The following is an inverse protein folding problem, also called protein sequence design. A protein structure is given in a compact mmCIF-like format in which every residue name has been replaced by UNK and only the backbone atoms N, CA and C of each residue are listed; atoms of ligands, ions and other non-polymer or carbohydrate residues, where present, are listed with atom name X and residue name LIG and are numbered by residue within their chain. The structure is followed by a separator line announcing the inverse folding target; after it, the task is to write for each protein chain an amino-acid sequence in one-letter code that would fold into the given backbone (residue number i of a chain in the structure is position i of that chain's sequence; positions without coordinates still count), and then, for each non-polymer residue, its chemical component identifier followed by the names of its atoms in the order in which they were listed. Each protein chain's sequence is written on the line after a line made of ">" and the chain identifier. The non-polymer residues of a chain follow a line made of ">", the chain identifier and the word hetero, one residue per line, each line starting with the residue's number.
data_IF_127228135737
#
_entry.id   IF_127228135737
#
_cell.length_a   1.000
_cell.length_b   1.000
_cell.length_c   1.000
_cell.angle_alpha   90.00
_cell.angle_beta   90.00
_cell.angle_gamma   90.00
#
_symmetry.space_group_name_H-M   'P 1'
#
loop_
_entity.id
_entity.type
_entity.pdbx_description
1 polymer ?
#
# COMPACT_ATOMS: atom_id res chain seq x y z
N UNK A 1 7.73 23.96 -14.76
CA UNK A 1 6.92 24.69 -14.61
C UNK A 1 6.34 25.20 -13.05
N UNK A 2 6.55 25.75 -11.89
CA UNK A 2 5.90 25.97 -10.91
C UNK A 2 4.59 26.65 -10.87
N UNK A 3 3.82 26.04 -10.29
CA UNK A 3 2.55 26.18 -10.42
C UNK A 3 2.48 27.78 -9.44
N UNK A 4 1.71 28.74 -10.38
CA UNK A 4 1.92 30.16 -9.59
C UNK A 4 1.75 30.00 -8.07
N UNK A 5 2.52 30.92 -6.63
CA UNK A 5 1.77 31.09 -5.48
C UNK A 5 0.16 31.43 -5.46
N UNK A 6 -0.10 32.07 -6.89
CA UNK A 6 -1.84 32.24 -6.41
C UNK A 6 -2.59 30.91 -6.78
N UNK A 7 -2.10 30.70 -7.80
CA UNK A 7 -3.72 29.06 -7.73
C UNK A 7 -3.04 28.31 -7.03
N UNK A 8 -1.71 27.88 -5.80
CA UNK A 8 -1.52 27.09 -5.27
C UNK A 8 -2.36 27.85 -3.54
N UNK A 9 -2.67 29.15 -3.28
CA UNK A 9 -3.23 29.65 -2.49
C UNK A 9 -4.42 29.71 -2.66
N UNK A 10 -4.95 29.39 -3.93
CA UNK A 10 -6.58 29.54 -4.17
C UNK A 10 -6.84 28.52 -3.83
N UNK A 11 -6.46 26.91 -4.25
CA UNK A 11 -7.03 25.62 -3.99
C UNK A 11 -6.08 25.54 -2.57
N UNK A 12 -5.15 26.16 -1.38
CA UNK A 12 -5.54 26.16 -0.41
C UNK A 12 -6.09 26.93 0.40
N UNK A 13 -6.55 28.02 0.00
CA UNK A 13 -7.22 29.05 1.05
C UNK A 13 -8.85 28.71 0.97
N UNK A 14 -9.68 27.88 -0.13
CA UNK A 14 -11.00 28.00 -0.47
C UNK A 14 -11.09 26.39 0.68
N UNK A 15 -10.03 25.58 0.75
CA UNK A 15 -10.20 24.19 1.11
C UNK A 15 -10.32 24.82 3.08
N UNK A 16 -9.40 25.30 3.38
CA UNK A 16 -9.12 25.69 4.72
C UNK A 16 -10.38 26.29 5.67
N UNK A 17 -10.79 27.30 5.04
CA UNK A 17 -11.95 28.30 5.49
C UNK A 17 -13.02 27.87 5.16
N UNK A 18 -13.64 26.86 4.24
CA UNK A 18 -14.83 25.89 4.23
C UNK A 18 -15.05 24.43 5.63
N UNK A 19 -13.73 23.94 5.54
CA UNK A 19 -13.57 23.14 6.57
C UNK A 19 -14.23 23.69 8.17
N UNK A 20 -13.97 24.68 8.41
CA UNK A 20 -14.48 25.51 9.46
C UNK A 20 -15.77 25.24 9.70
N UNK A 21 -16.40 25.68 8.73
CA UNK A 21 -18.03 25.80 8.78
C UNK A 21 -18.31 24.31 8.63
N UNK A 22 -17.92 23.48 7.45
CA UNK A 22 -18.49 22.44 7.42
C UNK A 22 -18.32 20.99 8.63
N UNK A 23 -17.26 21.03 9.31
CA UNK A 23 -17.28 20.57 10.45
C UNK A 23 -17.96 20.45 11.60
N UNK A 24 -19.16 21.41 11.60
CA UNK A 24 -20.11 21.63 12.57
C UNK A 24 -21.38 21.29 11.90
N UNK A 25 -21.83 20.77 11.06
CA UNK A 25 -22.97 20.66 10.63
C UNK A 25 -22.98 18.99 10.16
N UNK A 26 -21.72 17.77 9.81
CA UNK A 26 -21.19 17.04 9.37
C UNK A 26 -21.25 15.56 10.62
N UNK A 27 -21.47 15.92 11.89
CA UNK A 27 -21.73 14.84 13.00
C UNK A 27 -22.77 14.20 13.19
N UNK A 28 -23.93 14.10 12.13
CA UNK A 28 -24.67 13.02 12.28
C UNK A 28 -24.69 12.32 10.89
N UNK A 29 -24.12 11.96 9.76
CA UNK A 29 -23.85 11.49 8.76
C UNK A 29 -22.46 10.54 8.80
N UNK A 30 -22.70 9.05 8.60
CA UNK A 30 -21.85 8.30 9.07
C UNK A 30 -20.25 8.28 8.32
N UNK A 31 -19.19 8.37 8.33
CA UNK A 31 -18.15 8.56 8.03
C UNK A 31 -18.22 7.23 7.32
N UNK A 32 -18.13 7.06 5.83
CA UNK A 32 -17.89 6.34 4.93
C UNK A 32 -16.21 6.43 4.98
N UNK A 33 -16.01 5.21 5.13
CA UNK A 33 -14.31 5.39 5.01
C UNK A 33 -13.74 5.22 4.34
N UNK A 34 -12.94 6.36 3.12
CA UNK A 34 -11.92 6.24 2.27
C UNK A 34 -11.28 5.08 2.24
N UNK A 35 -11.08 4.60 1.44
CA UNK A 35 -10.22 3.49 1.52
C UNK A 35 -8.68 4.09 1.27
N UNK A 36 -8.12 4.01 2.10
CA UNK A 36 -6.56 3.97 1.40
C UNK A 36 -6.16 3.25 1.75
N UNK A 37 -5.59 2.21 -0.01
CA UNK A 37 -4.70 0.89 0.29
C UNK A 37 -3.62 0.70 1.48
N UNK A 38 -3.85 -0.08 2.08
CA UNK A 38 -2.71 -0.51 2.84
C UNK A 38 -1.64 -1.57 2.80
N UNK A 39 -0.58 -1.82 2.77
CA UNK A 39 0.11 -2.52 2.57
C UNK A 39 0.56 -3.18 3.64
N UNK A 40 0.56 -5.15 3.58
CA UNK A 40 0.75 -5.84 4.88
C UNK A 40 1.96 -6.75 5.09
N UNK A 41 2.21 -7.03 5.65
CA UNK A 41 3.59 -7.71 5.73
C UNK A 41 2.40 -8.96 6.57
N UNK A 42 2.48 -10.35 5.61
CA UNK A 42 1.86 -11.22 6.86
C UNK A 42 2.43 -12.54 6.56
N UNK A 43 2.31 -13.36 7.84
CA UNK A 43 2.89 -14.47 7.86
C UNK A 43 2.13 -15.39 8.09
N UNK A 44 2.29 -16.77 6.61
CA UNK A 44 0.64 -18.02 6.87
C UNK A 44 1.03 -18.89 7.62
N UNK A 45 0.89 -19.07 9.28
CA UNK A 45 1.40 -19.83 10.12
C UNK A 45 2.74 -20.01 10.64
N UNK A 46 2.86 -20.96 11.43
CA UNK A 46 4.48 -20.60 11.55
C UNK A 46 5.60 -21.16 10.84
N UNK A 47 5.89 -20.86 10.38
CA UNK A 47 7.41 -20.60 9.52
C UNK A 47 6.96 -21.24 8.12
N UNK A 48 5.77 -20.33 7.90
CA UNK A 48 4.89 -20.25 6.79
C UNK A 48 3.86 -21.80 5.89
N UNK A 49 3.77 -22.72 7.30
CA UNK A 49 3.56 -23.69 6.98
C UNK A 49 1.97 -23.85 6.41
N UNK A 50 1.27 -22.88 6.35
CA UNK A 50 -0.10 -22.82 5.91
C UNK A 50 -0.12 -21.87 4.04
N UNK A 51 1.36 -21.56 3.98
CA UNK A 51 1.19 -21.28 2.29
C UNK A 51 0.91 -21.72 1.39
N UNK A 52 0.82 -22.68 0.81
CA UNK A 52 0.26 -23.48 0.40
C UNK A 52 -1.13 -23.93 0.20
N UNK A 53 -1.64 -23.74 1.53
CA UNK A 53 -3.06 -23.83 1.33
C UNK A 53 -3.51 -23.08 1.24
N UNK A 54 -3.17 -21.78 1.70
CA UNK A 54 -4.06 -20.26 1.33
C UNK A 54 -3.57 -19.82 0.41
N UNK A 55 -2.24 -20.20 -0.24
CA UNK A 55 -2.67 -19.83 -1.64
C UNK A 55 -3.42 -20.51 -2.62
N UNK A 56 -3.62 -21.48 -2.95
CA UNK A 56 -4.47 -22.90 -3.19
C UNK A 56 -6.21 -22.25 -3.23
N UNK A 57 -6.03 -22.20 -1.75
CA UNK A 57 -7.18 -22.07 -1.29
C UNK A 57 -8.32 -20.30 -1.75
N UNK A 58 -7.36 -19.37 -2.26
CA UNK A 58 -7.11 -18.09 -2.78
C UNK A 58 -7.19 -16.89 -1.44
N UNK A 59 -6.92 -17.41 0.08
CA UNK A 59 -7.66 -16.89 0.96
C UNK A 59 -5.97 -16.30 1.99
N UNK A 60 -6.23 -15.35 2.85
CA UNK A 60 -5.05 -15.68 3.50
C UNK A 60 -6.51 -16.38 5.69
N UNK A 61 -5.66 -16.80 5.91
CA UNK A 61 -5.87 -16.77 7.65
C UNK A 61 -5.51 -16.81 8.78
N UNK A 62 -5.73 -16.48 9.83
CA UNK A 62 -5.41 -16.44 10.73
C UNK A 62 -5.48 -17.14 12.21
N UNK A 63 -4.33 -17.50 12.58
CA UNK A 63 -4.44 -18.31 14.02
C UNK A 63 -5.49 -17.55 15.48
N UNK A 64 -5.09 -18.07 16.53
CA UNK A 64 -5.74 -17.71 17.70
C UNK A 64 -7.56 -17.98 17.76
N UNK A 65 -7.29 -19.33 17.26
CA UNK A 65 -8.76 -20.09 17.10
C UNK A 65 -9.38 -20.26 18.21
N UNK A 66 -8.70 -20.55 19.12
CA UNK A 66 -9.27 -20.87 20.71
C UNK A 66 -10.49 -19.09 20.52
N UNK A 67 -9.85 -18.34 20.09
CA UNK A 67 -11.08 -16.94 20.46
C UNK A 67 -11.89 -17.06 19.61
N UNK A 68 -12.58 -18.03 18.97
CA UNK A 68 -13.33 -18.07 17.84
C UNK A 68 -13.43 -16.89 17.00
N UNK A 69 -15.31 -16.25 16.73
CA UNK A 69 -15.19 -15.52 15.82
C UNK A 69 -14.87 -14.14 16.61
N UNK A 70 -14.02 -13.23 16.11
CA UNK A 70 -13.32 -12.07 16.58
C UNK A 70 -13.95 -10.84 15.90
N UNK A 71 -14.90 -11.20 15.61
CA UNK A 71 -16.12 -9.89 15.66
C UNK A 71 -16.83 -9.91 16.61
N UNK A 72 -16.80 -11.18 17.58
CA UNK A 72 -17.63 -10.83 19.04
C UNK A 72 -16.74 -10.07 19.98
N UNK A 73 -15.72 -9.77 19.88
CA UNK A 73 -15.12 -8.96 20.70
C UNK A 73 -14.97 -6.91 20.49
N UNK A 74 -15.61 -6.53 21.70
CA UNK A 74 -15.55 -5.04 21.30
C UNK A 74 -14.31 -4.33 21.12
N UNK A 75 -12.96 -4.69 21.49
CA UNK A 75 -12.18 -4.26 21.80
C UNK A 75 -10.65 -5.28 22.43
N UNK A 76 -9.67 -4.12 21.64
CA UNK A 76 -7.96 -5.09 21.94
C UNK A 76 -8.08 -5.48 23.33
N UNK A 77 -8.53 -4.92 23.93
CA UNK A 77 -8.03 -5.06 25.32
C UNK A 77 -8.93 -6.45 25.89
N UNK A 78 -9.94 -6.48 25.65
CA UNK A 78 -10.95 -7.92 25.73
C UNK A 78 -10.54 -9.05 24.73
N UNK A 79 -9.67 -9.13 23.94
CA UNK A 79 -8.90 -9.76 23.39
C UNK A 79 -7.67 -10.61 24.15
N UNK A 80 -7.38 -9.18 24.20
CA UNK A 80 -5.71 -9.26 25.03
C UNK A 80 -6.23 -10.21 26.61
N UNK A 81 -7.16 -9.91 27.00
CA UNK A 81 -8.13 -10.37 28.18
C UNK A 81 -8.39 -11.58 28.01
N UNK A 82 -9.26 -11.87 26.70
CA UNK A 82 -9.42 -13.53 27.12
C UNK A 82 -7.94 -14.57 26.58
N UNK A 83 -6.98 -13.47 25.72
CA UNK A 83 -5.90 -14.71 25.92
C UNK A 83 -5.35 -14.89 26.93
N UNK A 84 -5.36 -14.00 27.77
CA UNK A 84 -4.53 -13.88 29.27
C UNK A 84 -5.47 -15.59 30.02
N UNK A 85 -6.78 -15.70 29.98
CA UNK A 85 -7.68 -16.18 30.78
C UNK A 85 -7.01 -17.79 30.21
N UNK A 86 -6.68 -17.81 29.29
CA UNK A 86 -6.70 -19.07 28.04
C UNK A 86 -5.15 -19.70 28.78
N UNK A 87 -4.42 -18.85 27.79
CA UNK A 87 -3.11 -19.37 28.43
C UNK A 87 -2.47 -19.03 29.70
N UNK A 88 -2.87 -18.26 30.16
CA UNK A 88 -2.14 -17.80 31.72
C UNK A 88 -1.11 -17.33 31.36
N UNK A 89 -0.61 -17.23 32.88
CA UNK A 89 1.32 -16.87 33.02
C UNK A 89 0.96 -14.93 32.63
N UNK A 90 2.23 -14.48 32.93
CA UNK A 90 2.25 -13.10 32.66
C UNK A 90 2.81 -12.18 31.69
N UNK A 91 2.53 -12.66 30.43
CA UNK A 91 2.24 -12.06 29.21
C UNK A 91 0.85 -11.02 29.33
N UNK A 92 0.99 -10.35 28.52
CA UNK A 92 0.29 -8.90 28.18
C UNK A 92 -0.76 -9.25 27.12
N UNK A 93 -0.03 -10.18 26.08
CA UNK A 93 -0.87 -10.79 25.03
C UNK A 93 -1.33 -9.64 24.09
N UNK A 94 -0.61 -8.10 24.32
CA UNK A 94 -1.21 -6.86 23.12
C UNK A 94 -0.91 -6.87 22.07
N UNK A 95 0.52 -7.74 21.50
CA UNK A 95 0.68 -7.44 20.05
C UNK A 95 -0.01 -8.89 20.05
N UNK A 96 -0.49 -10.17 20.05
CA UNK A 96 -1.16 -10.94 19.59
C UNK A 96 -3.25 -10.23 19.06
N UNK A 97 -3.40 -10.08 20.32
CA UNK A 97 -4.33 -8.93 20.24
C UNK A 97 -4.91 -8.03 19.39
N UNK A 98 -3.29 -7.11 18.74
CA UNK A 98 -3.22 -5.90 18.45
C UNK A 98 -3.28 -6.73 16.91
N UNK A 99 -2.67 -7.82 16.78
CA UNK A 99 -2.30 -8.57 14.99
C UNK A 99 -3.75 -9.22 14.75
N UNK A 100 -4.56 -9.07 15.94
CA UNK A 100 -5.79 -9.99 15.83
C UNK A 100 -6.96 -9.09 15.38
N UNK A 101 -6.60 -7.64 16.30
CA UNK A 101 -7.52 -6.45 15.58
C UNK A 101 -7.69 -6.05 14.47
N UNK A 102 -6.59 -5.79 14.20
CA UNK A 102 -5.84 -5.29 12.48
C UNK A 102 -6.60 -6.27 11.97
N UNK A 103 -6.21 -7.76 11.64
CA UNK A 103 -7.17 -8.18 10.36
C UNK A 103 -8.27 -8.67 10.15
N UNK A 104 -9.09 -7.97 11.58
CA UNK A 104 -10.50 -7.90 11.57
C UNK A 104 -11.15 -6.74 10.72
N UNK A 105 -10.65 -5.27 11.57
CA UNK A 105 -11.33 -4.23 11.54
C UNK A 105 -9.93 -3.24 10.68
N UNK A 106 -8.87 -3.16 10.49
CA UNK A 106 -7.80 -2.10 9.91
C UNK A 106 -7.91 -2.72 8.48
N UNK A 107 -7.56 -4.18 8.01
CA UNK A 107 -7.63 -4.76 6.93
C UNK A 107 -8.91 -4.46 6.03
N UNK A 108 -9.04 -4.57 4.57
CA UNK A 108 -10.10 -3.99 3.66
C UNK A 108 -9.65 -4.60 2.37
N UNK A 109 -11.10 -4.81 1.89
CA UNK A 109 -11.15 -4.81 0.33
C UNK A 109 -9.88 -4.10 -0.29
N UNK A 110 -9.22 -4.70 -1.30
CA UNK A 110 -7.97 -3.76 -2.54
C UNK A 110 -6.38 -3.72 -1.73
N UNK A 111 -6.66 -3.83 -0.13
CA UNK A 111 -5.49 -3.80 0.64
C UNK A 111 -4.42 -4.95 -0.20
N UNK A 112 -3.08 -4.62 -0.29
CA UNK A 112 -1.86 -5.23 -0.55
C UNK A 112 -1.12 -6.38 0.75
N UNK A 113 -1.32 -7.46 0.27
CA UNK A 113 -0.80 -8.35 0.87
C UNK A 113 0.63 -9.31 0.69
N UNK A 114 1.97 -9.07 1.35
CA UNK A 114 3.24 -9.67 1.17
C UNK A 114 2.77 -11.11 2.38
N UNK A 115 3.45 -12.01 1.73
CA UNK A 115 3.32 -13.50 2.71
C UNK A 115 4.36 -13.70 2.51
N UNK A 116 4.97 -13.38 3.91
CA UNK A 116 6.62 -13.89 4.33
C UNK A 116 6.90 -15.02 4.92
N UNK A 117 8.37 -15.09 4.37
CA UNK A 117 8.57 -16.07 5.72
C UNK A 117 9.75 -15.99 6.80
N UNK A 118 9.85 -16.34 7.99
CA UNK A 118 11.20 -15.48 8.39
C UNK A 118 10.76 -14.38 9.04
N UNK A 119 12.33 -13.71 8.53
CA UNK A 119 12.38 -12.43 8.65
C UNK A 119 13.35 -11.96 7.40
N UNK A 120 13.43 -12.59 6.23
CA UNK A 120 14.06 -12.04 5.10
C UNK A 120 13.63 -12.90 3.55
N UNK A 121 12.19 -13.95 3.43
CA UNK A 121 11.65 -14.06 2.34
C UNK A 121 10.47 -13.47 2.28
N UNK A 122 10.21 -13.26 1.31
CA UNK A 122 8.73 -13.24 0.27
C UNK A 122 8.27 -14.25 -0.12
N UNK A 123 7.28 -14.81 0.24
CA UNK A 123 6.75 -16.35 -1.01
C UNK A 123 6.08 -15.86 -2.06
N UNK A 124 5.25 -14.50 -1.83
CA UNK A 124 3.84 -13.99 -3.11
C UNK A 124 3.53 -12.51 -2.36
N UNK A 125 2.47 -11.94 -3.07
CA UNK A 125 2.19 -10.98 -3.11
C UNK A 125 0.21 -11.15 -3.75
N UNK A 126 -0.22 -10.59 -2.92
CA UNK A 126 -1.88 -10.55 -2.83
C UNK A 126 -2.71 -9.29 -2.99
N UNK A 127 -3.94 -9.02 -3.49
CA UNK A 127 -5.12 -8.47 -3.27
C UNK A 127 -5.77 -8.95 -2.62
N UNK A 128 -6.17 -8.30 -1.04
CA UNK A 128 -7.23 -8.77 -0.55
C UNK A 128 -8.91 -8.43 -1.42
N UNK A 129 -10.12 -9.32 -1.16
CA UNK A 129 -10.86 -9.18 -1.84
C UNK A 129 -12.44 -9.41 -0.95
N UNK A 130 -12.23 -9.75 0.12
CA UNK A 130 -13.27 -9.73 1.10
C UNK A 130 -12.89 -8.77 2.01
N UNK A 131 -14.36 -8.56 3.03
CA UNK A 131 -14.08 -8.61 4.68
C UNK A 131 -13.64 -9.41 4.95
N UNK A 132 -13.59 -9.59 6.44
CA UNK A 132 -13.77 -10.83 7.65
C UNK A 132 -14.27 -11.76 7.05
N UNK A 133 -14.19 -13.05 7.27
CA UNK A 133 -15.36 -13.95 7.21
C UNK A 133 -14.69 -14.80 8.61
N UNK A 134 -15.62 -15.22 9.06
CA UNK A 134 -15.28 -16.63 10.37
C UNK A 134 -16.06 -17.62 9.75
N UNK A 135 -15.11 -18.74 9.23
CA UNK A 135 -15.82 -20.19 8.95
C UNK A 135 -15.50 -21.59 9.56
N UNK A 136 -16.67 -21.77 10.64
CA UNK A 136 -16.97 -22.36 11.55
C UNK A 136 -16.82 -24.32 10.96
N UNK A 137 -16.83 -23.76 9.50
CA UNK A 137 -16.61 -25.81 8.63
C UNK A 137 -15.37 -25.69 7.77
N UNK A 138 -14.62 -24.50 8.50
CA UNK A 138 -12.89 -24.90 7.91
C UNK A 138 -12.15 -26.14 8.87
N UNK A 139 -11.66 -27.08 8.06
CA UNK A 139 -11.18 -28.37 8.53
C UNK A 139 -10.49 -28.44 9.74
N UNK A 140 -10.93 -27.67 11.02
CA UNK A 140 -10.04 -27.30 11.86
C UNK A 140 -9.74 -26.51 12.47
N UNK A 141 -8.49 -26.05 11.70
CA UNK A 141 -7.60 -24.68 11.82
C UNK A 141 -7.99 -23.69 10.79
N UNK A 142 -7.54 -22.34 11.33
CA UNK A 142 -7.82 -21.12 10.64
C UNK A 142 -9.30 -20.87 10.51
N UNK A 143 -9.98 -20.76 11.16
CA UNK A 143 -11.65 -20.41 11.23
C UNK A 143 -11.45 -19.14 10.67
N UNK A 144 -10.65 -17.76 10.97
CA UNK A 144 -10.68 -16.68 10.60
C UNK A 144 -10.19 -16.25 9.60
N UNK A 145 -10.48 -16.08 8.68
CA UNK A 145 -9.82 -15.80 7.33
C UNK A 145 -10.49 -14.40 6.15
N UNK A 146 -9.85 -14.13 5.10
CA UNK A 146 -10.18 -12.99 4.44
C UNK A 146 -10.13 -13.68 2.82
N UNK A 147 -10.83 -13.58 2.20
CA UNK A 147 -10.15 -13.72 0.32
C UNK A 147 -9.21 -13.22 -0.52
N UNK A 148 -8.56 -13.60 -0.83
CA UNK A 148 -7.05 -12.88 -1.11
C UNK A 148 -7.00 -13.28 -2.83
N UNK A 149 -6.82 -12.22 -4.20
CA UNK A 149 -6.66 -12.35 -5.14
C UNK A 149 -4.91 -12.94 -5.04
N UNK A 150 -3.69 -13.57 -4.65
CA UNK A 150 -2.88 -13.91 -4.66
C UNK A 150 -1.98 -13.67 -6.33
N UNK A 151 -1.70 -12.62 -6.56
CA UNK A 151 -1.07 -12.69 -7.82
C UNK A 151 0.00 -13.22 -8.41
N UNK A 152 1.25 -13.50 -7.13
CA UNK A 152 2.38 -14.06 -7.41
C UNK A 152 2.69 -15.36 -6.14
N UNK A 153 3.41 -15.67 -6.65
CA UNK A 153 4.09 -17.06 -5.92
C UNK A 153 5.47 -17.10 -5.94
N UNK A 154 6.41 -17.21 -5.18
CA UNK A 154 8.49 -17.45 -5.92
C UNK A 154 8.23 -17.82 -4.00
N UNK A 155 9.68 -17.34 -4.11
CA UNK A 155 11.00 -17.00 -3.25
C UNK A 155 11.50 -15.69 -3.45
N UNK A 156 11.60 -14.68 -2.76
CA UNK A 156 12.03 -13.90 -3.19
C UNK A 156 12.94 -13.05 -1.61
N UNK A 157 14.37 -13.05 -1.64
CA UNK A 157 15.37 -12.44 -0.19
C UNK A 157 15.27 -11.48 -0.33
N UNK A 158 15.21 -10.66 0.71
CA UNK A 158 15.28 -9.43 1.14
C UNK A 158 16.45 -9.31 1.55
N UNK A 159 17.14 -7.81 1.48
CA UNK A 159 18.22 -7.37 2.45
C UNK A 159 17.74 -6.86 3.66
N UNK A 160 16.90 -6.86 3.46
CA UNK A 160 16.09 -6.22 5.09
C UNK A 160 15.14 -7.15 5.86
N UNK A 161 15.18 -6.74 7.46
CA UNK A 161 14.64 -7.98 7.87
C UNK A 161 12.96 -7.25 8.49
N UNK A 162 12.45 -8.32 8.39
CA UNK A 162 11.00 -8.05 8.43
C UNK A 162 10.81 -8.04 10.13
N UNK A 163 9.57 -7.25 10.76
CA UNK A 163 9.10 -7.54 11.86
C UNK A 163 8.84 -9.31 12.51
N UNK A 164 9.47 -9.81 13.24
CA UNK A 164 8.66 -10.93 13.94
C UNK A 164 7.34 -11.22 14.12
N UNK A 165 6.64 -10.39 13.50
CA UNK A 165 5.28 -10.67 13.74
C UNK A 165 4.26 -11.22 12.77
N UNK A 166 3.15 -12.09 13.41
CA UNK A 166 2.25 -12.58 11.90
C UNK A 166 1.50 -11.13 11.31
N UNK A 167 1.08 -10.23 11.67
CA UNK A 167 0.96 -9.02 10.73
C UNK A 167 1.58 -8.02 10.81
N UNK A 168 1.96 -6.95 9.91
CA UNK A 168 2.16 -6.00 10.25
C UNK A 168 2.01 -4.82 9.11
N UNK A 169 1.51 -3.98 9.31
CA UNK A 169 1.19 -2.65 8.31
C UNK A 169 2.42 -1.67 8.49
N UNK A 170 2.90 -1.99 7.28
CA UNK A 170 4.13 -1.59 6.86
C UNK A 170 3.63 -0.53 5.27
N UNK A 171 2.23 -0.14 5.44
CA UNK A 171 1.99 1.01 4.36
C UNK A 171 2.19 2.45 4.60
N UNK A 172 3.43 2.77 5.66
CA UNK A 172 4.09 4.49 5.99
C UNK A 172 5.47 3.99 5.59
N UNK A 173 6.21 2.79 5.51
CA UNK A 173 7.31 2.25 5.04
C UNK A 173 7.61 2.27 3.31
N UNK A 174 7.54 3.19 2.56
CA UNK A 174 7.28 3.34 0.99
C UNK A 174 8.45 3.04 0.58
N UNK A 175 9.40 2.77 0.85
CA UNK A 175 10.44 2.60 0.24
C UNK A 175 11.01 0.97 0.92
N UNK A 176 10.44 0.56 1.68
CA UNK A 176 10.35 -0.66 1.89
C UNK A 176 9.11 -1.39 1.00
N UNK A 177 8.50 -0.72 0.97
CA UNK A 177 7.07 -1.57 0.08
C UNK A 177 7.32 -1.38 -1.09
N UNK A 178 7.51 -0.27 -1.73
CA UNK A 178 8.55 -0.16 -3.49
C UNK A 178 9.43 -1.22 -4.10
N UNK A 179 10.57 -1.68 -2.79
CA UNK A 179 11.84 -2.28 -2.75
C UNK A 179 11.01 -4.05 -2.77
N UNK A 180 9.77 -4.43 -2.19
CA UNK A 180 9.23 -5.65 -1.79
C UNK A 180 8.51 -5.44 -3.35
N UNK A 181 7.66 -4.95 -3.65
CA UNK A 181 7.17 -4.82 -4.94
C UNK A 181 7.76 -5.21 -6.10
N UNK A 182 9.01 -4.54 -6.12
CA UNK A 182 10.21 -4.80 -7.49
C UNK A 182 10.29 -5.91 -7.37
N UNK A 183 10.33 -6.97 -6.23
CA UNK A 183 10.40 -8.50 -6.37
C UNK A 183 9.38 -9.07 -7.62
N UNK A 184 8.65 -8.49 -7.78
CA UNK A 184 7.55 -9.44 -8.78
C UNK A 184 7.69 -8.65 -9.86
N UNK A 185 8.78 -7.73 -10.33
CA UNK A 185 8.69 -6.98 -11.68
C UNK A 185 9.55 -7.86 -12.45
N UNK A 186 10.79 -8.38 -11.70
CA UNK A 186 11.50 -9.34 -12.61
C UNK A 186 11.59 -10.70 -12.57
N UNK A 187 10.35 -10.94 -12.82
CA UNK A 187 10.78 -12.51 -13.23
C UNK A 187 9.21 -12.98 -14.21
N UNK A 188 8.95 -13.05 -15.15
CA UNK A 188 9.00 -14.17 -15.68
C UNK A 188 9.04 -14.38 -17.11
N UNK A 189 10.18 -14.69 -17.73
CA UNK A 189 10.03 -15.04 -19.59
C UNK A 189 9.77 -16.08 -20.05
N UNK A 190 9.34 -16.97 -19.12
CA UNK A 190 8.46 -18.45 -19.57
C UNK A 190 8.07 -18.58 -18.79
N UNK A 191 6.62 -18.51 -18.79
CA UNK A 191 5.06 -19.21 -18.99
C UNK A 191 4.04 -18.31 -19.57
N UNK A 192 3.31 -19.06 -20.00
CA UNK A 192 1.70 -18.41 -20.49
C UNK A 192 1.04 -18.39 -19.94
N UNK A 193 0.79 -17.24 -19.02
CA UNK A 193 -0.15 -16.69 -17.89
C UNK A 193 -1.30 -16.60 -18.76
N UNK A 194 -2.44 -17.52 -18.40
CA UNK A 194 -3.75 -16.68 -18.48
C UNK A 194 -3.81 -15.65 -17.98
N UNK A 195 -3.56 -14.79 -18.02
CA UNK A 195 -4.10 -13.11 -17.64
C UNK A 195 -5.35 -13.10 -17.05
N UNK A 196 -5.46 -13.32 -15.37
CA UNK A 196 -6.62 -13.37 -14.93
C UNK A 196 -6.52 -11.29 -14.90
N UNK A 197 -6.96 -10.90 -15.58
CA UNK A 197 -7.14 -9.26 -14.97
C UNK A 197 -7.57 -9.21 -13.63
N UNK A 198 -6.91 -8.23 -13.43
CA UNK A 198 -7.17 -7.92 -11.72
C UNK A 198 -7.93 -6.84 -11.67
N UNK A 199 -9.37 -7.05 -11.61
CA UNK A 199 -10.31 -6.36 -11.57
C UNK A 199 -10.13 -5.00 -10.13
N UNK A 200 -9.63 -4.09 -10.26
CA UNK A 200 -9.41 -2.94 -9.52
C UNK A 200 -10.27 -2.17 -9.58
N UNK A 201 -10.26 -1.34 -8.16
CA UNK A 201 -12.12 -0.64 -8.24
C UNK A 201 -12.03 0.89 -9.06
N UNK A 202 -13.49 0.71 -9.83
CA UNK A 202 -13.39 1.82 -10.46
C UNK A 202 -13.15 3.02 -9.49
N UNK A 203 -12.73 4.26 -9.89
CA UNK A 203 -12.41 5.44 -9.13
C UNK A 203 -12.56 6.81 -10.44
N UNK A 204 -13.63 7.17 -9.71
CA UNK A 204 -14.25 8.08 -10.69
C UNK A 204 -13.59 9.79 -10.45
N UNK A 205 -14.09 10.91 -11.32
CA UNK A 205 -13.61 12.40 -11.08
C UNK A 205 -14.88 12.69 -9.84
N UNK A 206 -16.02 12.22 -9.82
CA UNK A 206 -16.46 12.25 -8.62
C UNK A 206 -16.59 11.47 -7.64
N UNK A 207 -15.58 10.56 -7.13
CA UNK A 207 -14.80 9.98 -6.26
C UNK A 207 -13.76 11.16 -5.56
N UNK A 208 -12.86 11.44 -6.46
CA UNK A 208 -11.82 12.12 -6.27
C UNK A 208 -12.34 13.36 -6.01
N UNK A 209 -13.67 14.25 -6.05
CA UNK A 209 -13.82 15.58 -5.52
C UNK A 209 -14.69 15.22 -4.73
N UNK A 210 -15.32 14.18 -3.84
CA UNK A 210 -15.76 14.01 -2.78
C UNK A 210 -14.61 13.93 -1.65
N UNK A 211 -13.26 13.40 -1.92
CA UNK A 211 -12.12 12.63 -1.27
C UNK A 211 -11.62 14.29 -1.14
N UNK A 212 -11.14 15.06 -1.78
CA UNK A 212 -10.32 15.77 -1.88
C UNK A 212 -10.52 17.49 -1.69
N UNK A 213 -11.53 17.72 -1.65
CA UNK A 213 -12.15 18.91 -1.54
C UNK A 213 -12.09 19.86 -2.44
N UNK A 214 -12.09 19.53 -3.36
CA UNK A 214 -11.57 20.70 -4.98
C UNK A 214 -12.93 20.81 -5.45
N UNK A 215 -12.92 21.53 -6.52
CA UNK A 215 -13.77 22.16 -6.94
C UNK A 215 -13.45 21.64 -8.79
N UNK A 216 -14.26 21.17 -9.25
CA UNK A 216 -14.76 21.10 -10.25
C UNK A 216 -13.10 21.59 -11.39
N UNK A 217 -13.75 22.96 -11.77
CA UNK A 217 -12.77 23.53 -12.48
C UNK A 217 -11.29 23.69 -11.78
N UNK A 218 -11.04 23.31 -10.58
CA UNK A 218 -9.72 23.34 -10.38
C UNK A 218 -9.10 21.95 -10.97
N UNK A 219 -9.97 21.01 -10.87
CA UNK A 219 -9.31 19.73 -11.05
C UNK A 219 -9.21 19.39 -12.43
N UNK A 220 -10.00 19.77 -13.39
CA UNK A 220 -10.05 20.06 -14.91
C UNK A 220 -8.82 21.14 -15.42
N UNK A 221 -8.19 21.77 -14.57
CA UNK A 221 -6.89 22.92 -14.63
C UNK A 221 -5.64 22.43 -14.34
N UNK A 222 -6.26 21.07 -13.17
CA UNK A 222 -4.77 20.81 -13.13
C UNK A 222 -4.57 19.49 -13.59
N UNK A 223 -5.61 18.49 -14.00
CA UNK A 223 -5.25 17.13 -14.83
C UNK A 223 -4.87 17.97 -16.42
N UNK A 224 -5.50 19.50 -17.16
CA UNK A 224 -5.14 19.97 -17.97
C UNK A 224 -3.43 20.16 -18.18
N UNK A 225 -3.34 20.88 -17.10
CA UNK A 225 -1.64 20.93 -16.94
C UNK A 225 -0.69 19.71 -17.04
N UNK A 226 -1.26 18.87 -16.27
CA UNK A 226 -0.43 17.33 -16.52
C UNK A 226 -0.27 17.07 -17.42
N UNK A 227 -1.38 16.43 -18.19
CA UNK A 227 -1.92 15.95 -19.52
C UNK A 227 -0.52 16.75 -21.04
N UNK A 228 -0.30 18.38 -20.86
CA UNK A 228 0.35 19.02 -21.38
C UNK A 228 1.73 19.24 -20.83
N UNK A 229 2.26 19.12 -19.52
CA UNK A 229 3.37 19.17 -19.01
C UNK A 229 4.31 17.80 -19.15
N UNK A 230 3.24 17.00 -18.93
CA UNK A 230 3.64 15.63 -18.52
C UNK A 230 4.04 15.28 -17.04
N UNK A 231 4.08 16.56 -16.06
CA UNK A 231 5.03 16.90 -14.60
C UNK A 231 3.98 17.80 -13.85
N UNK A 232 3.70 17.79 -12.78
CA UNK A 232 3.45 18.93 -12.20
C UNK A 232 3.92 18.65 -10.32
N UNK A 233 4.36 20.38 -9.90
CA UNK A 233 5.04 20.24 -8.44
C UNK A 233 3.88 20.68 -7.52
N UNK A 234 3.28 19.94 -6.44
CA UNK A 234 1.90 20.25 -5.46
C UNK A 234 3.06 20.89 -4.20
N UNK A 235 2.97 21.82 -4.49
CA UNK A 235 3.36 22.68 -2.96
C UNK A 235 2.18 23.47 -1.99
N UNK A 236 2.91 23.27 -0.89
CA UNK A 236 2.03 23.86 0.41
C UNK A 236 3.31 23.21 2.18
N UNK A 237 2.14 23.98 3.01
CA UNK A 237 2.06 23.78 4.14
C UNK A 237 2.71 21.84 4.28
N UNK A 238 3.24 21.54 5.31
CA UNK A 238 2.64 19.97 5.95
C UNK A 238 1.59 19.63 6.38
N UNK A 239 0.91 18.90 6.64
CA UNK A 239 -0.21 18.35 6.76
C UNK A 239 -1.11 18.75 6.32
N UNK A 240 -0.89 19.40 4.88
CA UNK A 240 -2.42 19.90 4.09
C UNK A 240 -2.75 18.95 3.01
N UNK A 241 -2.48 17.42 3.23
CA UNK A 241 -2.56 16.50 2.45
C UNK A 241 -2.29 16.36 0.77
N UNK A 242 -0.89 16.96 0.61
CA UNK A 242 -0.35 17.05 -0.83
C UNK A 242 -0.08 15.62 -2.03
N UNK A 243 0.33 14.46 -0.53
CA UNK A 243 0.63 13.14 -1.11
C UNK A 243 -0.78 12.51 -1.31
N UNK A 244 -1.51 12.36 -0.07
CA UNK A 244 -2.89 11.91 -0.44
C UNK A 244 -3.44 12.88 -1.87
N UNK A 245 -3.47 13.85 -2.01
CA UNK A 245 -4.03 14.56 -3.19
C UNK A 245 -3.30 13.84 -4.39
N UNK A 246 -2.03 13.67 -4.56
CA UNK A 246 -1.18 13.53 -5.68
C UNK A 246 -1.83 11.78 -6.20
N UNK A 247 -1.85 10.62 -5.14
CA UNK A 247 -2.55 9.62 -5.37
C UNK A 247 -3.48 9.28 -5.76
N UNK A 248 -4.78 10.07 -5.16
CA UNK A 248 -6.25 9.86 -5.76
C UNK A 248 -6.38 10.92 -7.22
N UNK A 249 -5.28 12.15 -7.60
CA UNK A 249 -5.32 12.50 -9.03
C UNK A 249 -4.92 11.19 -9.78
N UNK A 250 -3.78 10.39 -9.61
CA UNK A 250 -3.32 9.47 -10.34
C UNK A 250 -4.31 8.13 -10.93
N UNK A 251 -5.19 8.01 -9.78
CA UNK A 251 -6.68 7.43 -9.66
C UNK A 251 -7.59 7.49 -10.06
N UNK A 252 -7.66 8.93 -10.38
CA UNK A 252 -9.12 9.26 -11.25
C UNK A 252 -8.77 9.46 -12.60
N UNK A 253 -7.20 9.91 -12.92
CA UNK A 253 -7.41 10.22 -14.66
C UNK A 253 -7.11 8.77 -15.09
N UNK A 254 -6.79 7.60 -14.15
CA UNK A 254 -6.89 6.03 -14.55
C UNK A 254 -8.39 5.66 -14.56
N UNK A 255 -9.33 6.21 -14.02
CA UNK A 255 -10.87 5.99 -13.97
C UNK A 255 -10.59 4.58 -13.04
N UNK A 256 -9.36 4.33 -11.84
CA UNK A 256 -9.40 2.94 -11.31
C UNK A 256 -8.33 3.11 -10.19
N UNK A 257 -8.59 2.20 -9.50
CA UNK A 257 -7.92 2.26 -8.21
C UNK A 257 -6.17 1.35 -8.16
N UNK A 258 -5.70 1.47 -9.95
CA UNK A 258 -4.85 0.60 -9.87
C UNK A 258 -3.15 0.89 -9.46
N UNK A 259 -2.94 -0.20 -7.88
CA UNK A 259 -1.97 0.55 -7.13
C UNK A 259 -0.61 0.24 -8.14
N UNK A 260 -0.79 -1.33 -8.91
CA UNK A 260 0.03 -1.09 -9.67
C UNK A 260 0.76 -0.57 -10.71
N UNK A 261 0.41 0.62 -11.09
CA UNK A 261 0.45 2.11 -12.31
C UNK A 261 0.59 3.11 -11.11
N UNK A 262 1.27 3.19 -10.01
CA UNK A 262 1.09 4.37 -9.37
C UNK A 262 2.18 4.12 -8.21
N UNK A 263 3.14 4.32 -8.33
CA UNK A 263 4.68 4.45 -7.80
C UNK A 263 4.95 5.31 -7.01
N UNK A 264 5.56 5.52 -5.78
CA UNK A 264 5.78 6.72 -4.85
C UNK A 264 7.50 6.07 -3.99
N UNK A 265 8.12 7.36 -4.42
CA UNK A 265 9.28 7.36 -3.29
C UNK A 265 9.07 8.31 -2.76
N UNK A 266 9.90 8.55 -1.73
CA UNK A 266 10.22 10.06 -0.63
C UNK A 266 12.05 9.98 -0.38
N UNK A 267 12.16 11.10 -0.96
CA UNK A 267 13.13 11.78 -0.82
C UNK A 267 13.91 11.89 0.69
N UNK A 268 15.48 11.30 0.75
CA UNK A 268 16.14 11.83 1.72
C UNK A 268 17.20 12.32 1.60
N UNK A 269 18.04 12.66 2.57
CA UNK A 269 19.76 12.82 2.46
C UNK A 269 20.41 11.51 1.98
N UNK A 270 20.24 10.39 2.06
CA UNK A 270 20.97 9.74 1.84
C UNK A 270 20.51 9.08 0.33
N UNK A 271 19.64 9.38 -0.33
CA UNK A 271 18.92 8.78 -1.74
C UNK A 271 19.92 9.16 -2.80
N UNK A 272 20.21 8.34 -3.11
CA UNK A 272 21.27 8.56 -4.57
C UNK A 272 20.85 7.89 -5.77
N UNK A 273 21.80 8.55 -7.00
CA UNK A 273 21.23 7.42 -8.28
C UNK A 273 21.22 6.88 -8.58
N UNK A 274 22.07 5.87 -7.51
CA UNK A 274 22.53 4.25 -8.00
C UNK A 274 20.89 4.01 -7.57
N UNK A 275 20.42 4.58 -6.59
CA UNK A 275 19.08 4.05 -5.60
C UNK A 275 17.35 4.22 -6.48
N UNK A 276 18.06 5.46 -7.58
CA UNK A 276 16.42 6.19 -8.31
C UNK A 276 16.98 5.43 -9.66
N UNK A 277 18.12 5.90 -10.52
CA UNK A 277 18.07 5.35 -11.90
C UNK A 277 19.66 3.66 -12.14
N UNK A 278 20.49 4.25 -11.46
CA UNK A 278 21.07 2.25 -11.70
C UNK A 278 22.29 2.39 -11.20
N UNK A 279 22.85 1.58 -10.97
CA UNK A 279 24.14 2.01 -10.05
C UNK A 279 24.94 0.22 -9.56
N UNK A 280 26.15 0.68 -9.78
CA UNK A 280 26.79 -0.62 -9.13
C UNK A 280 26.96 -0.96 -7.87
N UNK A 281 26.09 -1.88 -7.40
CA UNK A 281 26.32 -2.54 -5.97
C UNK A 281 27.21 -3.96 -5.82
N UNK A 282 28.24 -3.78 -4.76
CA UNK A 282 28.57 -5.33 -4.52
C UNK A 282 27.87 -6.13 -3.85
N UNK A 283 28.22 -7.43 -5.04
CA UNK A 283 27.40 -8.80 -5.23
C UNK A 283 28.66 -10.29 -4.22
N UNK A 284 28.50 -10.76 -4.83
CA UNK A 284 29.45 -12.21 -4.01
C UNK A 284 30.04 -12.49 -5.31
N UNK A 285 30.08 -11.96 -6.25
CA UNK A 285 31.42 -12.24 -7.22
C UNK A 285 31.99 -11.11 -7.51
N UNK A 286 31.88 -9.94 -7.35
CA UNK A 286 32.38 -8.46 -7.40
C UNK A 286 31.53 -7.53 -7.62
N UNK A 287 30.89 -6.70 -8.36
CA UNK A 287 29.73 -5.83 -8.90
C UNK A 287 28.97 -5.42 -9.68
N UNK A 288 27.40 -6.04 -9.35
CA UNK A 288 26.44 -5.56 -10.10
C UNK A 288 26.07 -4.48 -10.38
N UNK A 289 25.57 -4.31 -11.76
CA UNK A 289 24.59 -3.14 -12.20
C UNK A 289 23.25 -3.41 -11.61
N UNK A 290 22.56 -2.79 -10.06
CA UNK A 290 21.18 -2.83 -9.77
C UNK A 290 20.43 -1.47 -10.20
N UNK A 291 19.38 -1.72 -11.18
CA UNK A 291 18.30 -1.05 -11.73
C UNK A 291 18.14 -0.18 -10.78
N UNK A 292 17.78 0.81 -10.20
CA UNK A 292 16.45 2.20 -9.83
C UNK A 292 15.39 1.99 -9.24
N UNK A 293 14.55 2.69 -8.44
CA UNK A 293 13.09 2.41 -8.89
C UNK A 293 12.28 3.17 -9.50
N UNK A 294 13.00 4.49 -10.04
CA UNK A 294 12.06 5.01 -11.44
C UNK A 294 12.64 4.40 -12.55
N UNK A 295 13.69 3.81 -13.10
CA UNK A 295 14.05 3.15 -14.26
C UNK A 295 13.52 1.94 -14.30
N UNK A 296 13.14 0.98 -13.05
CA UNK A 296 12.30 -0.17 -13.08
C UNK A 296 10.74 0.17 -13.77
N UNK A 297 9.81 1.51 -12.86
CA UNK A 297 8.50 2.00 -13.53
C UNK A 297 8.52 2.09 -14.40
N UNK A 298 9.72 3.32 -14.69
CA UNK A 298 9.65 3.17 -16.65
C UNK A 298 9.82 2.39 -17.55
N UNK A 299 9.99 1.15 -17.38
CA UNK A 299 10.24 0.19 -18.08
C UNK A 299 9.26 -0.93 -17.61
N UNK A 300 8.79 -0.75 -17.05
CA UNK A 300 7.16 -1.11 -16.72
C UNK A 300 5.99 -0.01 -17.67
N UNK A 301 5.48 0.63 -17.31
CA UNK A 301 5.28 1.57 -18.24
C UNK A 301 5.66 1.62 -19.78
N UNK A 302 6.52 1.22 -20.35
CA UNK A 302 6.81 0.79 -21.39
C UNK A 302 6.83 -0.28 -21.85
N UNK A 303 6.57 -1.29 -21.29
CA UNK A 303 6.15 -2.61 -21.62
C UNK A 303 4.06 -2.61 -21.77
N UNK A 304 3.81 -1.79 -21.02
CA UNK A 304 2.48 -1.75 -21.11
C UNK A 304 1.75 -0.01 -21.19
N UNK A 305 1.93 0.29 -22.76
CA UNK A 305 2.01 1.56 -23.75
C UNK A 305 0.73 1.95 -23.57
N UNK A 306 -0.31 0.99 -23.19
CA UNK A 306 -1.82 1.73 -23.70
C UNK A 306 -2.15 2.23 -22.31
N UNK A 307 -1.65 2.45 -20.90
CA UNK A 307 -1.89 2.41 -19.88
C UNK A 307 -1.08 3.90 -19.34
N UNK A 308 -1.58 4.45 -18.65
CA UNK A 308 -0.97 5.57 -17.63
C UNK A 308 -0.19 5.25 -16.56
N UNK A 309 0.76 5.45 -16.04
CA UNK A 309 1.43 5.00 -15.34
C UNK A 309 1.97 6.94 -14.42
N UNK A 310 2.18 6.49 -13.37
CA UNK A 310 2.39 7.83 -12.43
C UNK A 310 3.31 7.28 -11.52
N UNK A 311 4.15 8.19 -11.56
CA UNK A 311 5.21 8.55 -10.45
C UNK A 311 5.78 9.32 -9.48
N UNK A 312 5.47 9.57 -8.10
CA UNK A 312 5.26 10.54 -7.27
C UNK A 312 6.57 10.28 -6.53
N UNK A 313 6.79 12.09 -6.59
CA UNK A 313 7.99 11.69 -5.05
C UNK A 313 7.80 12.84 -4.40
N UNK A 314 7.75 12.26 -3.28
CA UNK A 314 7.15 12.97 -2.20
C UNK A 314 8.96 13.34 -1.28
N UNK A 315 8.64 14.75 -0.69
CA UNK A 315 9.48 15.50 -0.10
C UNK A 315 10.94 15.59 -0.55
N UNK A 316 10.53 15.89 -2.08
CA UNK A 316 11.62 16.24 -2.94
C UNK A 316 12.53 17.43 -2.53
N UNK A 317 11.97 18.21 -1.86
CA UNK A 317 13.18 19.12 -1.31
C UNK A 317 14.05 18.84 0.28
N UNK A 318 13.67 17.19 0.61
CA UNK A 318 14.72 16.73 1.65
C UNK A 318 16.16 15.96 0.71
N UNK A 319 16.13 15.53 -0.57
CA UNK A 319 16.96 14.61 -1.01
C UNK A 319 18.27 16.17 -1.66
N UNK A 320 19.41 15.18 -2.37
CA UNK A 320 20.15 16.27 -2.46
C UNK A 320 19.90 16.39 -4.38
N UNK A 321 19.27 16.50 -5.05
CA UNK A 321 18.62 16.63 -6.39
C UNK A 321 19.62 16.47 -7.46
N UNK A 322 20.93 17.24 -7.02
CA UNK A 322 22.44 17.07 -7.85
C UNK A 322 22.31 15.45 -7.88
N UNK A 323 22.94 15.39 -6.85
CA UNK A 323 23.48 13.78 -6.34
C UNK A 323 22.36 12.55 -6.87
N UNK A 324 20.45 12.85 -6.59
CA UNK A 324 19.84 12.17 -7.12
C UNK A 324 19.46 11.57 -8.66
N UNK A 325 19.64 12.64 -9.62
CA UNK A 325 19.27 13.07 -11.22
C UNK A 325 20.79 12.91 -11.86
N UNK A 326 21.99 13.17 -11.13
CA UNK A 326 23.36 12.48 -11.52
C UNK A 326 23.92 13.96 -12.45
N UNK A 327 23.35 14.85 -11.83
CA UNK A 327 24.46 16.05 -12.26
C UNK A 327 25.26 16.87 -11.55
#
# INVERSE_FOLDING_TARGET
>A
LEMTDELASEIFKNGVADNAAKSKEKNSLGDADVATVHYWLYAPGEGASMWEGFYSAGIMGLGWDELGDLNTYASKDEMAQKLRDIHGGDSSYKNSAHAVWQFVHDIKPGDVIFAKRGRSEILGRGVVESDYEYDDNHDGEYPNIRKVKWTHKGSWQSDEMFAMKTLTDVTNYTDFTNKISGFFEDGNEDEEEDTKVIDYPAYSVEDFLNEVYMDEESYYKLVGVLDSKLNIILQGAPGVGKTFVAKRLAYSIMGVKDVDRVMMVQFHQSYSYEDFIMGFRPSADGFDIKTGAFYNFCKKAERDGDNKYFFIIDEINRGNLSKIFGE
#
